data_IF_846389127332
#
_entry.id   IF_846389127332
#
_cell.length_a   1.000
_cell.length_b   1.000
_cell.length_c   1.000
_cell.angle_alpha   90.00
_cell.angle_beta   90.00
_cell.angle_gamma   90.00
#
_symmetry.space_group_name_H-M   'P 1'
#
loop_
_entity.id
_entity.type
_entity.pdbx_description
1 polymer ?
#
# COMPACT_ATOMS: atom_id res chain seq x y z
N UNK A 1 -2.13 -24.61 -64.80
CA UNK A 1 -2.47 -24.72 -63.41
C UNK A 1 -1.42 -24.44 -62.90
N UNK A 2 -1.04 -23.07 -61.92
CA UNK A 2 0.02 -22.22 -61.04
C UNK A 2 -0.55 -23.21 -59.76
N UNK A 3 0.66 -24.26 -59.55
CA UNK A 3 1.24 -24.32 -58.29
C UNK A 3 1.51 -23.56 -57.24
N UNK A 4 0.78 -23.93 -56.01
CA UNK A 4 1.01 -23.06 -54.86
C UNK A 4 1.96 -23.60 -54.18
N UNK A 5 2.59 -22.69 -53.74
CA UNK A 5 3.66 -22.84 -53.04
C UNK A 5 3.75 -21.76 -51.22
N UNK A 6 3.84 -22.96 -50.71
CA UNK A 6 3.66 -22.13 -49.26
C UNK A 6 4.62 -22.41 -48.42
N UNK A 7 4.80 -20.74 -48.01
CA UNK A 7 6.68 -21.21 -47.21
C UNK A 7 7.02 -21.85 -45.96
N UNK A 8 7.47 -23.04 -45.58
CA UNK A 8 7.57 -23.12 -44.52
C UNK A 8 8.46 -22.69 -43.83
N UNK A 9 7.97 -21.74 -42.51
CA UNK A 9 8.47 -20.89 -41.78
C UNK A 9 9.36 -22.03 -40.37
N UNK A 10 10.91 -21.80 -40.74
CA UNK A 10 11.51 -22.51 -39.25
C UNK A 10 11.58 -21.76 -38.29
N UNK A 11 10.92 -21.70 -37.57
CA UNK A 11 11.65 -21.24 -36.24
C UNK A 11 12.27 -21.37 -35.65
N UNK A 12 13.51 -20.90 -35.15
CA UNK A 12 14.66 -21.73 -34.18
C UNK A 12 14.62 -21.85 -33.34
N UNK A 13 14.32 -23.21 -32.61
CA UNK A 13 13.78 -23.67 -30.99
C UNK A 13 14.69 -22.87 -30.08
N UNK A 14 14.88 -21.96 -29.40
CA UNK A 14 15.97 -21.48 -28.58
C UNK A 14 15.91 -22.30 -27.31
N UNK A 15 17.37 -22.74 -27.19
CA UNK A 15 17.04 -23.90 -25.94
C UNK A 15 16.87 -23.04 -24.65
N UNK A 16 15.75 -23.42 -24.21
CA UNK A 16 15.39 -22.70 -22.66
C UNK A 16 16.90 -23.52 -21.60
N UNK A 17 17.20 -23.00 -21.47
CA UNK A 17 18.17 -23.49 -20.43
C UNK A 17 17.71 -23.51 -18.91
N UNK A 18 17.12 -24.64 -18.92
CA UNK A 18 16.62 -25.20 -17.69
C UNK A 18 17.51 -25.21 -16.63
N UNK A 19 17.74 -23.98 -15.60
CA UNK A 19 18.94 -24.53 -14.04
C UNK A 19 18.14 -24.56 -13.42
N UNK A 20 18.20 -26.39 -13.77
CA UNK A 20 18.18 -27.34 -12.91
C UNK A 20 18.43 -26.88 -11.07
N UNK A 21 17.49 -26.19 -10.55
CA UNK A 21 18.09 -26.68 -9.31
C UNK A 21 18.14 -27.66 -8.50
N UNK A 22 18.99 -28.15 -8.06
CA UNK A 22 19.39 -29.17 -7.59
C UNK A 22 19.04 -28.93 -6.20
N UNK A 23 17.63 -29.72 -5.30
CA UNK A 23 17.06 -30.05 -4.63
C UNK A 23 18.19 -30.73 -4.03
N UNK A 24 19.02 -30.41 -3.23
CA UNK A 24 19.70 -31.18 -2.27
C UNK A 24 19.14 -31.64 -0.72
N UNK A 25 18.51 -32.74 -1.26
CA UNK A 25 18.32 -33.47 -0.01
C UNK A 25 18.47 -34.17 0.79
N UNK A 26 19.03 -33.48 2.14
CA UNK A 26 20.33 -33.98 3.00
C UNK A 26 19.38 -34.76 3.35
N UNK A 27 19.28 -36.16 3.63
CA UNK A 27 18.63 -37.11 4.29
C UNK A 27 19.94 -37.53 5.26
N UNK A 28 19.62 -36.91 6.57
CA UNK A 28 20.66 -37.83 7.93
C UNK A 28 21.48 -36.74 8.46
N UNK A 29 21.30 -36.07 9.58
CA UNK A 29 21.56 -35.35 10.01
C UNK A 29 20.85 -34.88 11.47
N UNK A 30 20.52 -35.84 12.39
CA UNK A 30 20.25 -36.10 14.12
C UNK A 30 21.38 -35.05 14.65
N UNK A 31 21.18 -33.44 14.39
CA UNK A 31 21.90 -32.78 15.43
C UNK A 31 20.99 -32.25 16.69
N UNK A 32 21.05 -32.77 17.90
CA UNK A 32 21.18 -32.89 19.27
C UNK A 32 21.74 -31.77 19.36
N UNK A 33 21.12 -30.36 19.37
CA UNK A 33 21.15 -29.35 20.43
C UNK A 33 20.92 -29.23 21.50
N UNK A 34 21.82 -29.50 22.57
CA UNK A 34 21.24 -28.98 23.66
C UNK A 34 20.49 -27.80 23.88
N UNK A 35 19.47 -27.56 24.80
CA UNK A 35 19.02 -26.73 25.51
C UNK A 35 19.26 -26.97 26.89
N UNK A 36 19.76 -24.98 26.97
CA UNK A 36 19.72 -24.75 28.49
C UNK A 36 18.46 -24.33 28.77
N UNK A 37 17.52 -25.39 29.49
CA UNK A 37 17.40 -25.09 30.68
C UNK A 37 17.13 -23.19 31.28
N UNK A 38 16.36 -22.56 31.28
CA UNK A 38 15.12 -22.65 32.52
C UNK A 38 15.38 -22.89 34.01
N UNK A 39 16.05 -21.37 33.89
CA UNK A 39 15.80 -20.85 35.29
C UNK A 39 15.57 -19.13 35.30
N UNK A 40 14.63 -18.58 35.19
CA UNK A 40 14.47 -17.57 36.18
C UNK A 40 12.32 -17.72 36.37
N UNK A 41 12.38 -18.70 37.11
CA UNK A 41 10.44 -18.79 37.64
C UNK A 41 10.83 -18.46 39.21
N UNK A 42 10.87 -17.50 39.76
CA UNK A 42 10.49 -17.20 40.89
C UNK A 42 10.95 -15.53 41.26
N UNK A 43 8.88 -14.67 41.17
CA UNK A 43 8.83 -13.65 41.80
C UNK A 43 7.72 -13.41 41.50
N UNK A 44 6.99 -14.14 42.37
CA UNK A 44 6.07 -13.73 44.07
C UNK A 44 5.41 -12.72 43.90
N UNK A 45 4.22 -12.58 43.81
CA UNK A 45 3.34 -11.88 44.65
C UNK A 45 2.67 -10.26 44.48
N UNK A 46 1.77 -10.38 44.31
CA UNK A 46 0.72 -8.64 44.04
C UNK A 46 -0.31 -9.01 43.25
N UNK A 47 -0.65 -10.39 44.35
CA UNK A 47 -2.29 -9.74 44.54
C UNK A 47 -2.79 -8.41 45.18
N UNK A 48 -3.43 -7.47 44.49
CA UNK A 48 -4.46 -6.30 44.81
C UNK A 48 -5.18 -6.41 43.57
N UNK A 49 -6.04 -6.73 43.66
CA UNK A 49 -7.70 -5.94 44.64
C UNK A 49 -8.31 -5.30 43.27
N UNK A 50 -9.64 -6.16 43.24
CA UNK A 50 -10.66 -5.24 42.38
C UNK A 50 -11.11 -3.93 42.92
N UNK A 51 -10.95 -2.86 42.56
CA UNK A 51 -11.43 -1.79 42.31
C UNK A 51 -12.68 -1.53 41.18
N UNK A 52 -13.96 -1.97 41.36
CA UNK A 52 -14.66 -1.46 40.69
C UNK A 52 -15.19 -0.12 41.00
N UNK A 53 -14.48 0.77 40.01
CA UNK A 53 -14.86 2.60 40.43
C UNK A 53 -15.86 1.93 38.92
N UNK A 54 -17.12 1.95 39.24
CA UNK A 54 -18.76 2.85 38.59
C UNK A 54 -18.02 4.41 38.54
N UNK A 55 -17.66 4.56 37.55
CA UNK A 55 -17.75 6.29 37.13
C UNK A 55 -19.31 6.52 36.83
N UNK A 56 -20.03 7.12 37.52
CA UNK A 56 -21.23 7.97 37.40
C UNK A 56 -20.91 8.53 36.10
N UNK A 57 -21.43 8.17 34.59
CA UNK A 57 -21.21 9.19 33.45
C UNK A 57 -22.61 10.27 33.91
N UNK A 58 -22.34 11.08 34.46
CA UNK A 58 -22.58 12.40 34.79
C UNK A 58 -23.08 13.20 33.74
N UNK A 59 -24.42 12.97 33.38
CA UNK A 59 -25.00 14.34 32.54
C UNK A 59 -24.38 15.29 32.47
N UNK A 60 -23.35 15.96 31.48
CA UNK A 60 -23.05 16.93 31.43
C UNK A 60 -23.88 17.55 29.83
N UNK A 61 -25.16 18.19 31.04
CA UNK A 61 -26.05 19.19 29.81
C UNK A 61 -25.21 19.82 28.33
N UNK A 62 -26.30 19.66 27.62
CA UNK A 62 -26.48 20.22 25.91
C UNK A 62 -25.80 21.37 26.37
N UNK A 63 -25.05 22.32 25.90
CA UNK A 63 -24.94 23.10 25.26
C UNK A 63 -24.86 23.78 23.97
N UNK A 64 -25.79 24.42 23.50
CA UNK A 64 -25.26 24.54 21.93
C UNK A 64 -24.71 24.53 20.93
N UNK A 65 -25.35 23.73 19.93
CA UNK A 65 -26.11 24.63 18.07
C UNK A 65 -25.27 25.34 18.07
N UNK A 66 -24.14 25.71 17.77
CA UNK A 66 -23.76 26.59 17.29
C UNK A 66 -23.76 26.55 16.36
N UNK A 67 -24.40 26.69 15.14
CA UNK A 67 -25.05 27.23 13.44
C UNK A 67 -23.28 27.24 12.91
N UNK A 68 -23.63 26.99 12.04
CA UNK A 68 -23.24 27.69 10.35
C UNK A 68 -21.86 28.61 10.46
N UNK A 69 -20.78 28.38 10.00
CA UNK A 69 -19.73 29.29 9.96
C UNK A 69 -19.67 28.50 8.25
N UNK A 70 -20.07 29.19 7.13
CA UNK A 70 -19.66 29.28 5.63
C UNK A 70 -18.78 29.99 6.11
N UNK A 71 -17.45 29.82 5.63
CA UNK A 71 -16.17 30.67 4.90
C UNK A 71 -16.69 30.92 3.99
N UNK A 72 -17.16 31.90 3.41
CA UNK A 72 -17.42 32.53 2.52
C UNK A 72 -15.97 33.85 2.22
N UNK A 73 -15.40 33.08 1.37
CA UNK A 73 -14.38 33.67 1.72
C UNK A 73 -13.92 34.58 -0.04
N UNK A 74 -14.81 36.09 0.78
CA UNK A 74 -14.95 36.75 0.06
C UNK A 74 -13.56 37.41 -0.96
N UNK A 75 -13.93 37.52 -2.09
CA UNK A 75 -13.05 38.16 -2.81
C UNK A 75 -12.88 39.41 -2.35
N UNK A 76 -11.29 39.75 -2.03
CA UNK A 76 -11.63 41.66 -2.36
C UNK A 76 -10.50 41.87 -3.47
N UNK A 77 -10.93 41.94 -4.47
CA UNK A 77 -10.18 42.64 -5.59
C UNK A 77 -9.54 43.84 -5.54
N UNK A 78 -7.96 44.10 -5.44
CA UNK A 78 -7.11 44.98 -5.37
C UNK A 78 -6.71 45.17 -7.04
N UNK A 79 -7.70 45.99 -7.87
CA UNK A 79 -7.63 46.79 -9.44
C UNK A 79 -6.40 47.35 -9.41
N UNK A 80 -5.09 46.72 -9.71
CA UNK A 80 -4.03 47.60 -10.41
C UNK A 80 -3.94 47.30 -11.51
N UNK A 81 -4.61 48.64 -12.42
CA UNK A 81 -3.71 48.72 -13.58
C UNK A 81 -2.61 48.57 -14.18
N UNK A 82 -2.60 47.75 -15.21
CA UNK A 82 -1.43 47.26 -15.98
C UNK A 82 -1.97 46.51 -17.20
N UNK A 83 -1.90 47.13 -18.08
CA UNK A 83 -2.30 46.65 -19.62
C UNK A 83 -0.50 45.69 -20.09
N UNK A 84 -0.82 44.35 -19.87
CA UNK A 84 -0.17 43.80 -20.87
C UNK A 84 -1.24 42.63 -21.56
N UNK A 85 -1.51 42.43 -22.54
CA UNK A 85 -2.53 41.44 -23.41
C UNK A 85 -1.10 40.18 -23.64
N UNK A 86 -1.37 39.69 -22.53
CA UNK A 86 -0.76 37.74 -23.23
C UNK A 86 -2.65 37.05 -22.69
N UNK A 87 -3.32 36.57 -23.27
CA UNK A 87 -4.39 35.78 -23.87
C UNK A 87 -4.12 34.16 -22.76
N UNK A 88 -3.99 34.41 -21.33
CA UNK A 88 -4.02 33.09 -20.69
C UNK A 88 -5.27 32.53 -20.75
N UNK A 89 -4.82 31.43 -21.52
CA UNK A 89 -5.85 30.04 -22.00
C UNK A 89 -6.41 29.65 -20.78
N UNK A 90 -7.37 29.89 -19.87
CA UNK A 90 -8.58 29.33 -18.68
C UNK A 90 -9.09 27.84 -18.88
N UNK A 91 -8.06 27.12 -20.06
CA UNK A 91 -8.92 26.13 -19.84
C UNK A 91 -7.63 25.02 -18.76
N UNK A 92 -6.22 25.61 -18.37
CA UNK A 92 -5.51 24.90 -17.97
C UNK A 92 -5.57 24.47 -16.45
N UNK A 93 -6.79 25.36 -15.97
CA UNK A 93 -6.38 25.34 -14.20
C UNK A 93 -7.58 24.24 -14.02
N UNK A 94 -9.03 23.85 -14.93
CA UNK A 94 -9.53 22.68 -13.93
C UNK A 94 -8.98 21.92 -14.23
N UNK A 95 -8.37 20.92 -15.27
CA UNK A 95 -7.72 19.67 -15.24
C UNK A 95 -6.65 19.87 -13.98
N UNK A 96 -5.94 20.03 -13.95
CA UNK A 96 -5.01 20.10 -12.61
C UNK A 96 -5.96 20.24 -11.02
N UNK A 97 -7.18 20.89 -11.12
CA UNK A 97 -7.77 20.49 -10.09
C UNK A 97 -8.32 19.32 -10.35
N UNK A 98 -8.77 18.42 -10.78
CA UNK A 98 -8.99 16.97 -11.14
C UNK A 98 -8.07 16.51 -10.79
N UNK A 99 -7.03 16.83 -11.47
CA UNK A 99 -5.38 15.71 -11.11
C UNK A 99 -4.78 15.93 -9.90
N UNK A 100 -5.35 16.89 -8.97
CA UNK A 100 -4.75 17.03 -7.39
C UNK A 100 -5.73 16.50 -7.11
N UNK A 101 -7.17 16.32 -7.24
CA UNK A 101 -7.82 15.23 -6.05
C UNK A 101 -7.24 14.36 -6.38
N UNK A 102 -7.65 13.37 -7.53
CA UNK A 102 -7.03 12.00 -7.97
C UNK A 102 -5.57 12.04 -7.50
N UNK A 103 -4.97 12.30 -7.14
CA UNK A 103 -3.48 12.55 -6.19
C UNK A 103 -4.04 12.35 -4.70
N UNK A 104 -4.97 13.31 -4.51
CA UNK A 104 -5.32 12.89 -2.70
C UNK A 104 -5.91 11.52 -2.75
N UNK A 105 -6.72 11.48 -3.73
CA UNK A 105 -7.23 9.88 -3.73
C UNK A 105 -6.47 8.55 -3.57
N UNK A 106 -5.11 9.11 -4.41
CA UNK A 106 -3.38 8.32 -4.62
C UNK A 106 -3.07 8.09 -2.83
N UNK A 107 -2.87 9.27 -2.48
CA UNK A 107 -2.44 9.47 -1.24
C UNK A 107 -3.21 8.47 -0.17
N UNK A 108 -4.52 8.72 0.11
CA UNK A 108 -4.97 8.28 0.79
C UNK A 108 -5.27 6.94 0.43
N UNK A 109 -4.87 5.79 -0.25
CA UNK A 109 -5.13 5.11 -1.03
C UNK A 109 -3.96 3.98 -0.27
N UNK A 110 -2.65 4.65 -0.93
CA UNK A 110 -1.50 3.97 -0.36
C UNK A 110 -1.07 4.19 1.37
N UNK A 111 -2.21 5.15 2.23
CA UNK A 111 -1.88 5.56 3.20
C UNK A 111 -3.01 4.19 4.10
N UNK A 112 -4.55 3.55 3.42
CA UNK A 112 -4.88 2.82 3.93
C UNK A 112 -4.26 1.50 4.10
N UNK A 113 -3.43 1.27 2.47
CA UNK A 113 -2.91 -0.19 3.02
C UNK A 113 -1.63 -0.52 3.52
N UNK A 114 -0.79 1.00 3.36
CA UNK A 114 0.06 1.07 4.40
C UNK A 114 -0.04 0.60 6.03
N UNK A 115 -1.46 1.35 6.52
CA UNK A 115 -1.55 1.19 7.62
C UNK A 115 -2.24 -0.23 7.99
N UNK A 116 -3.36 -0.91 6.87
CA UNK A 116 -3.26 -2.32 7.08
C UNK A 116 -2.22 -3.40 7.24
N UNK A 117 -1.26 -2.93 6.25
CA UNK A 117 -0.18 -4.15 6.59
C UNK A 117 0.63 -3.43 7.90
N UNK A 118 0.47 -2.24 8.95
CA UNK A 118 1.37 -2.03 9.79
C UNK A 118 0.13 -2.74 10.85
N UNK A 119 -0.90 -2.69 10.96
CA UNK A 119 -1.53 -3.44 12.13
C UNK A 119 -1.56 -4.68 11.78
N UNK A 120 -1.52 -5.81 10.67
CA UNK A 120 -1.36 -6.95 10.86
C UNK A 120 0.06 -7.37 10.77
N UNK A 121 1.00 -6.69 11.38
CA UNK A 121 2.59 -7.05 11.52
C UNK A 121 2.32 -6.62 13.53
N UNK A 122 1.46 -5.47 13.71
CA UNK A 122 1.43 -5.14 15.13
C UNK A 122 0.72 -6.77 16.15
N UNK A 123 -0.14 -7.55 14.95
CA UNK A 123 -0.72 -8.62 15.62
C UNK A 123 0.12 -9.64 15.46
N UNK A 124 1.81 -9.67 15.26
CA UNK A 124 2.80 -10.78 15.58
C UNK A 124 2.80 -11.38 13.90
N UNK A 125 2.28 -11.32 12.83
CA UNK A 125 2.85 -12.02 11.89
C UNK A 125 3.13 -11.57 11.24
N UNK A 126 4.11 -12.05 10.30
CA UNK A 126 5.62 -11.56 9.49
C UNK A 126 4.85 -11.16 8.45
N UNK A 127 5.97 -10.02 7.70
CA UNK A 127 5.89 -9.78 6.50
C UNK A 127 5.91 -10.68 5.23
N UNK A 128 6.73 -11.56 5.40
CA UNK A 128 6.74 -12.72 4.42
C UNK A 128 5.30 -13.47 4.47
N UNK A 129 4.40 -13.69 5.10
CA UNK A 129 3.04 -14.72 5.01
C UNK A 129 2.76 -13.61 3.74
N UNK A 130 2.83 -12.01 3.51
CA UNK A 130 1.83 -11.69 2.80
C UNK A 130 2.45 -11.90 1.04
N UNK A 131 3.48 -12.76 1.15
CA UNK A 131 4.21 -12.89 -0.19
C UNK A 131 5.49 -12.65 -0.31
N UNK A 132 6.20 -12.72 -1.39
CA UNK A 132 7.28 -12.31 -1.77
C UNK A 132 7.24 -10.57 -1.92
N UNK A 133 7.81 -9.93 -0.98
CA UNK A 133 7.83 -8.67 -1.23
C UNK A 133 9.40 -8.49 -1.69
N UNK A 134 9.59 -7.56 -2.92
CA UNK A 134 11.10 -7.37 -3.36
C UNK A 134 11.58 -6.48 -2.89
N UNK A 135 13.24 -6.32 -2.72
CA UNK A 135 14.01 -4.96 -1.66
C UNK A 135 13.89 -3.98 -2.78
N UNK A 136 13.50 -2.96 -2.24
CA UNK A 136 12.94 -1.94 -2.98
C UNK A 136 14.76 -1.48 -4.15
N UNK A 137 15.65 -1.36 -3.27
CA UNK A 137 16.52 -1.26 -4.43
C UNK A 137 17.08 -2.34 -5.77
N UNK A 138 16.34 -3.66 -5.66
CA UNK A 138 16.09 -4.32 -6.79
C UNK A 138 14.99 -4.22 -7.55
N UNK A 139 13.85 -3.95 -7.41
CA UNK A 139 12.77 -3.88 -7.84
C UNK A 139 10.97 -3.82 -7.27
N UNK A 140 10.03 -3.22 -7.80
CA UNK A 140 8.87 -3.17 -6.84
C UNK A 140 7.96 -4.08 -7.55
N UNK A 141 6.91 -4.67 -6.56
CA UNK A 141 6.08 -5.56 -7.25
C UNK A 141 4.53 -4.66 -7.20
N UNK A 142 3.79 -5.23 -8.39
CA UNK A 142 2.32 -4.50 -8.22
C UNK A 142 1.78 -4.99 -7.44
N UNK A 143 0.96 -4.80 -6.96
CA UNK A 143 -0.54 -5.04 -5.90
C UNK A 143 -1.96 -5.35 -6.58
N UNK A 144 -2.22 -6.61 -6.16
CA UNK A 144 -3.48 -7.45 -6.92
C UNK A 144 -3.61 -8.79 -6.96
N UNK A 145 -4.63 -9.28 -7.40
CA UNK A 145 -5.08 -10.69 -7.83
C UNK A 145 -4.36 -11.15 -9.17
N UNK A 146 -3.78 -10.31 -10.08
CA UNK A 146 -2.98 -11.32 -11.37
C UNK A 146 -1.98 -11.97 -10.39
N UNK A 147 -1.43 -12.93 -11.64
CA UNK A 147 -0.53 -13.63 -11.42
C UNK A 147 0.94 -13.13 -11.58
N UNK A 148 1.98 -13.27 -10.71
CA UNK A 148 3.25 -11.96 -10.51
C UNK A 148 2.79 -11.01 -9.46
N UNK A 149 1.78 -11.01 -9.02
CA UNK A 149 1.22 -9.50 -8.27
C UNK A 149 1.04 -9.75 -6.91
N UNK A 150 1.60 -9.08 -5.94
CA UNK A 150 1.09 -9.70 -4.40
C UNK A 150 -0.55 -9.35 -4.33
N UNK A 151 -0.81 -10.44 -4.13
CA UNK A 151 -2.27 -10.57 -3.27
C UNK A 151 -2.66 -10.06 -2.00
N UNK A 152 -2.23 -8.92 -1.53
CA UNK A 152 -3.05 -8.56 -0.22
C UNK A 152 -4.36 -8.78 0.28
N UNK A 153 -5.05 -8.83 -0.41
CA UNK A 153 -6.37 -9.29 -0.29
C UNK A 153 -6.56 -10.71 0.75
N UNK A 154 -5.76 -11.29 0.14
CA UNK A 154 -5.98 -12.80 0.74
C UNK A 154 -5.63 -12.80 2.42
N UNK A 155 -5.11 -11.79 2.96
CA UNK A 155 -4.52 -11.64 4.11
C UNK A 155 -5.31 -10.53 5.18
N UNK A 156 -5.51 -8.95 4.43
CA UNK A 156 -5.77 -7.85 4.90
C UNK A 156 -7.00 -7.82 4.84
N UNK A 157 -7.48 -8.09 3.96
CA UNK A 157 -8.95 -7.86 4.07
C UNK A 157 -9.78 -9.04 4.71
N UNK A 158 -11.33 -8.36 5.12
CA UNK A 158 -12.09 -8.59 6.18
C UNK A 158 -11.47 -8.73 7.65
N UNK A 159 -10.47 -8.63 8.23
CA UNK A 159 -9.26 -8.42 9.02
C UNK A 159 -8.73 -7.46 9.47
N UNK A 160 -8.44 -6.69 8.87
CA UNK A 160 -7.69 -5.36 9.01
C UNK A 160 -7.98 -4.28 7.99
N UNK A 161 -8.45 -4.64 6.66
CA UNK A 161 -9.45 -3.65 5.63
C UNK A 161 -10.31 -4.33 5.39
N UNK A 162 -11.78 -3.14 4.83
CA UNK A 162 -12.91 -3.66 4.35
C UNK A 162 -12.51 -4.23 2.97
N UNK A 163 -11.91 -3.48 2.03
CA UNK A 163 -11.15 -3.62 0.86
C UNK A 163 -9.92 -3.00 0.44
N UNK A 164 -9.00 -3.27 -0.38
CA UNK A 164 -7.97 -3.14 -0.76
C UNK A 164 -8.20 -2.10 -1.84
N UNK A 165 -8.13 -0.41 -1.75
CA UNK A 165 -8.00 0.56 -2.63
C UNK A 165 -7.43 0.42 -4.31
N UNK A 166 -8.29 0.85 -4.82
CA UNK A 166 -7.62 1.15 -6.35
C UNK A 166 -7.64 2.41 -7.05
N UNK A 167 -6.54 2.80 -7.94
CA UNK A 167 -6.17 3.53 -8.32
C UNK A 167 -7.78 3.98 -9.18
N UNK A 168 -8.30 5.36 -9.15
CA UNK A 168 -9.33 5.75 -10.01
C UNK A 168 -9.50 5.38 -11.41
N UNK A 169 -7.98 5.47 -12.21
CA UNK A 169 -7.93 5.51 -13.41
C UNK A 169 -7.67 4.49 -14.06
N UNK A 170 -6.59 3.86 -13.52
CA UNK A 170 -6.14 2.40 -14.24
C UNK A 170 -5.94 1.29 -13.18
N UNK A 171 -6.69 1.37 -11.70
CA UNK A 171 -6.35 0.64 -11.39
C UNK A 171 -7.71 -0.56 -11.84
N UNK A 172 -7.69 -1.50 -10.85
CA UNK A 172 -8.78 -2.76 -11.25
C UNK A 172 -8.44 -3.80 -9.92
N UNK A 173 -8.94 -4.75 -9.60
CA UNK A 173 -8.85 -5.92 -8.88
C UNK A 173 -7.65 -6.65 -9.16
N UNK A 174 -7.54 -6.59 -10.53
CA UNK A 174 -6.27 -7.55 -10.64
C UNK A 174 -4.71 -7.36 -10.40
N UNK A 175 -5.09 -5.57 -11.11
CA UNK A 175 -4.04 -4.57 -10.64
C UNK A 175 -4.33 -3.65 -9.98
N UNK A 176 -4.23 -3.21 -8.97
CA UNK A 176 -5.39 -1.54 -8.19
C UNK A 176 -4.40 -0.69 -8.68
N UNK A 177 -3.16 -0.58 -9.54
CA UNK A 177 -2.06 0.44 -9.91
C UNK A 177 -0.93 1.01 -8.99
N UNK A 178 -1.23 0.63 -7.79
CA UNK A 178 -0.02 0.59 -6.52
C UNK A 178 1.08 -0.18 -6.68
N UNK A 179 2.21 0.18 -6.12
CA UNK A 179 3.43 -1.04 -6.67
C UNK A 179 3.89 -0.65 -4.75
N UNK A 180 4.28 -2.09 -4.25
CA UNK A 180 5.39 -2.68 -2.61
C UNK A 180 6.59 -2.84 -2.98
N UNK A 181 7.21 -2.78 -2.15
CA UNK A 181 9.29 -3.19 -2.07
C UNK A 181 9.43 -2.73 -0.17
N UNK A 182 9.80 -3.60 -0.40
CA UNK A 182 10.36 -3.39 1.11
C UNK A 182 12.44 -2.58 1.27
N UNK A 183 12.27 -1.92 2.08
CA UNK A 183 13.81 -1.37 2.37
C UNK A 183 14.19 -2.33 2.92
N UNK A 184 16.05 -2.06 2.56
CA UNK A 184 16.96 -2.42 3.74
C UNK A 184 17.26 -2.90 5.24
N UNK A 185 16.12 -1.63 5.56
CA UNK A 185 15.64 -1.49 6.93
C UNK A 185 14.04 -2.10 7.40
N UNK A 186 13.80 -3.05 6.59
CA UNK A 186 13.00 -3.89 6.71
C UNK A 186 11.35 -3.09 6.86
N UNK A 187 11.48 -2.20 6.54
CA UNK A 187 10.20 -1.00 6.28
C UNK A 187 9.46 -1.16 4.81
N UNK A 188 8.35 -1.44 4.92
CA UNK A 188 7.75 -1.58 3.96
C UNK A 188 7.38 0.09 3.06
N UNK A 189 7.78 0.07 1.79
CA UNK A 189 6.94 1.31 0.92
C UNK A 189 6.27 1.01 -0.17
N UNK A 190 5.17 1.97 0.11
CA UNK A 190 3.97 1.72 -1.33
C UNK A 190 3.78 2.69 -2.00
N UNK A 191 4.14 3.22 -3.63
CA UNK A 191 3.93 3.94 -4.47
C UNK A 191 2.65 4.26 -5.17
N UNK A 192 2.81 5.18 -5.72
CA UNK A 192 1.42 5.19 -6.83
C UNK A 192 2.39 6.12 -7.63
N UNK A 193 2.30 5.32 -8.70
CA UNK A 193 3.57 5.53 -9.43
C UNK A 193 2.43 6.00 -10.52
N UNK A 194 1.35 6.33 -10.98
CA UNK A 194 0.67 6.98 -11.69
C UNK A 194 -0.08 8.75 -11.48
N UNK A 195 0.53 8.97 -10.42
CA UNK A 195 0.17 10.18 -9.99
C UNK A 195 0.77 11.56 -10.89
N UNK A 196 -0.43 12.66 -11.10
CA UNK A 196 -0.05 13.47 -11.84
C UNK A 196 0.51 14.32 -11.67
N UNK A 197 0.13 15.20 -12.34
CA UNK A 197 1.39 16.80 -12.49
C UNK A 197 2.87 16.80 -12.20
N UNK A 198 3.31 15.60 -12.10
CA UNK A 198 5.10 15.13 -12.33
C UNK A 198 4.89 15.17 -10.73
N UNK A 199 4.06 14.69 -9.81
CA UNK A 199 4.46 14.59 -8.61
C UNK A 199 4.87 13.19 -8.16
N UNK A 200 5.36 12.78 -7.17
CA UNK A 200 5.86 11.36 -6.52
C UNK A 200 5.20 11.32 -5.03
N UNK A 201 4.22 9.97 -5.33
CA UNK A 201 3.16 9.90 -3.87
C UNK A 201 4.21 8.68 -3.60
N UNK A 202 4.36 8.85 -2.35
CA UNK A 202 5.00 6.86 -1.90
C UNK A 202 4.89 7.32 -0.22
N UNK A 203 4.79 6.35 0.51
CA UNK A 203 4.52 6.25 2.14
C UNK A 203 5.38 5.18 2.94
N UNK A 204 5.85 5.33 3.33
CA UNK A 204 7.01 4.41 4.20
C UNK A 204 6.40 4.13 5.68
N UNK A 205 6.55 2.92 5.90
CA UNK A 205 6.88 2.72 7.14
C UNK A 205 7.52 1.19 7.92
#
# INVERSE_FOLDING_TARGET
MPSESEPKSKFPIVPVLIIGFVILVVLGGLLLIPNPVRDAIENLGGTEEETSEEQDIDNVDDPDSETVSESETSSNGESSDGSIEEEESAGDSTNDAFAKARNAQRELGITVISNGILVYMSDGNSLSSLGTIPNCSTSKASIGTASGNINLAAKLVEAYLPDIPEDSQVGTAADTGYTICQTTDGKIRIDAPNAELGKEISVQR
#
